data_IF_439013907659
#
_entry.id   IF_439013907659
#
_cell.length_a   1.000
_cell.length_b   1.000
_cell.length_c   1.000
_cell.angle_alpha   90.00
_cell.angle_beta   90.00
_cell.angle_gamma   90.00
#
_symmetry.space_group_name_H-M   'P 1'
#
loop_
_entity.id
_entity.type
_entity.pdbx_description
1 polymer ?
#
# COMPACT_ATOMS: atom_id res chain seq x y z
N UNK A 1 -26.80 15.28 6.82
CA UNK A 1 -26.11 15.68 5.92
C UNK A 1 -26.78 14.83 4.55
N UNK A 2 -26.61 15.33 3.64
CA UNK A 2 -26.43 14.36 2.37
C UNK A 2 -25.47 14.55 1.40
N UNK A 3 -24.81 13.28 0.94
CA UNK A 3 -23.12 13.59 0.10
C UNK A 3 -23.70 14.19 -0.95
N UNK A 4 -23.47 14.38 -2.09
CA UNK A 4 -23.46 14.82 -3.00
C UNK A 4 -23.46 13.87 -4.31
N UNK A 5 -24.17 13.61 -5.05
CA UNK A 5 -24.12 12.71 -6.47
C UNK A 5 -22.41 12.83 -7.12
N UNK A 6 -21.74 11.84 -6.92
CA UNK A 6 -20.77 12.40 -8.27
C UNK A 6 -20.60 11.41 -9.34
N UNK A 7 -20.30 12.29 -10.04
CA UNK A 7 -19.67 11.70 -11.32
C UNK A 7 -18.50 10.95 -11.60
N UNK A 8 -18.60 10.32 -12.07
CA UNK A 8 -16.63 9.59 -12.37
C UNK A 8 -15.81 10.66 -13.56
N UNK A 9 -14.92 11.12 -13.05
CA UNK A 9 -14.50 11.70 -13.54
C UNK A 9 -12.92 11.73 -14.49
N UNK A 10 -13.43 12.15 -15.72
CA UNK A 10 -12.20 11.66 -16.73
C UNK A 10 -10.97 11.90 -16.39
N UNK A 11 -10.38 12.43 -15.56
CA UNK A 11 -9.33 12.92 -14.23
C UNK A 11 -9.81 13.04 -12.84
N UNK A 12 -9.38 11.83 -11.94
CA UNK A 12 -9.42 11.88 -10.69
C UNK A 12 -9.21 13.25 -9.97
N UNK A 13 -9.34 14.30 -9.41
CA UNK A 13 -8.93 15.32 -8.23
C UNK A 13 -8.73 15.11 -6.93
N UNK A 14 -8.16 15.52 -5.92
CA UNK A 14 -8.28 15.36 -4.36
C UNK A 14 -9.81 15.84 -4.34
N UNK A 15 -10.14 16.84 -4.48
CA UNK A 15 -11.67 17.22 -4.57
C UNK A 15 -12.59 16.14 -4.99
N UNK A 16 -12.42 15.26 -5.80
CA UNK A 16 -13.51 14.32 -6.16
C UNK A 16 -13.20 12.81 -5.08
N UNK A 17 -11.99 12.95 -4.74
CA UNK A 17 -11.94 11.33 -4.47
C UNK A 17 -11.94 11.95 -2.61
N UNK A 18 -11.87 13.49 -2.02
CA UNK A 18 -12.50 13.74 -0.70
C UNK A 18 -14.13 13.31 -0.55
N UNK A 19 -14.43 14.24 -1.80
CA UNK A 19 -16.04 13.52 -1.63
C UNK A 19 -16.61 12.02 -1.73
N UNK A 20 -15.56 11.11 -2.54
CA UNK A 20 -16.05 9.79 -2.66
C UNK A 20 -15.79 9.25 -1.56
N UNK A 21 -14.64 9.37 -0.82
CA UNK A 21 -14.47 8.53 0.20
C UNK A 21 -15.07 9.18 2.02
N UNK A 22 -15.77 10.41 1.57
CA UNK A 22 -16.53 10.83 2.51
C UNK A 22 -17.38 9.95 3.59
N UNK A 23 -18.26 9.46 2.72
CA UNK A 23 -19.21 8.41 3.03
C UNK A 23 -18.60 7.18 4.60
N UNK A 24 -17.22 6.53 3.41
CA UNK A 24 -17.00 5.70 4.16
C UNK A 24 -15.93 6.08 5.56
N UNK A 25 -15.43 7.46 5.24
CA UNK A 25 -14.62 8.00 6.54
C UNK A 25 -15.58 7.87 7.50
N UNK A 26 -16.78 9.39 7.59
CA UNK A 26 -17.54 9.31 8.21
C UNK A 26 -17.83 8.50 9.30
N UNK A 27 -18.16 7.01 8.54
CA UNK A 27 -18.50 5.81 8.75
C UNK A 27 -17.33 5.09 9.81
N UNK A 28 -16.13 4.98 9.57
CA UNK A 28 -15.27 4.72 10.06
C UNK A 28 -14.59 5.68 11.58
N UNK A 29 -14.69 6.93 11.57
CA UNK A 29 -14.40 7.35 12.35
C UNK A 29 -15.03 7.61 13.33
N UNK A 30 -16.49 7.38 12.68
CA UNK A 30 -17.56 7.06 14.04
C UNK A 30 -17.64 5.98 14.56
N UNK A 31 -18.03 4.70 13.81
CA UNK A 31 -17.87 3.39 14.52
C UNK A 31 -16.69 2.58 14.69
N UNK A 32 -15.45 3.15 14.04
CA UNK A 32 -14.58 2.39 14.29
C UNK A 32 -12.79 3.43 14.57
N UNK A 33 -13.29 4.63 15.29
CA UNK A 33 -12.27 5.30 15.15
C UNK A 33 -10.53 5.22 15.16
N UNK A 34 -10.36 3.74 16.26
CA UNK A 34 -9.02 3.03 16.28
C UNK A 34 -8.70 2.38 15.53
N UNK A 35 -9.41 2.26 14.29
CA UNK A 35 -9.07 1.29 13.53
C UNK A 35 -9.52 1.93 11.76
N UNK A 36 -9.61 2.79 12.05
CA UNK A 36 -10.25 3.74 10.73
C UNK A 36 -8.88 3.88 9.61
N UNK A 37 -7.89 4.02 9.89
CA UNK A 37 -6.34 4.23 9.35
C UNK A 37 -6.27 2.84 8.89
N UNK A 38 -6.54 1.79 10.10
CA UNK A 38 -6.21 0.69 8.87
C UNK A 38 -6.99 -0.37 8.33
N UNK A 39 -8.67 0.14 8.39
CA UNK A 39 -9.11 -0.26 7.41
C UNK A 39 -9.17 0.46 6.03
N UNK A 40 -8.93 1.57 5.96
CA UNK A 40 -8.80 2.29 4.96
C UNK A 40 -8.28 1.98 3.51
N UNK A 41 -7.17 2.21 3.73
CA UNK A 41 -6.15 1.19 2.90
C UNK A 41 -6.58 0.19 2.27
N UNK A 42 -7.80 -0.77 2.86
CA UNK A 42 -8.01 -1.75 2.02
C UNK A 42 -9.47 -1.70 1.23
N UNK A 43 -9.54 -0.37 1.36
CA UNK A 43 -11.19 -0.09 0.40
C UNK A 43 -10.27 0.66 -1.11
N UNK A 44 -11.54 -0.27 -1.74
CA UNK A 44 -11.49 0.60 -3.27
C UNK A 44 -13.23 1.20 -3.33
N UNK A 45 -13.15 2.26 -3.81
CA UNK A 45 -14.63 3.16 -4.45
C UNK A 45 -14.57 2.66 -5.94
N UNK A 46 -16.18 1.97 -5.85
CA UNK A 46 -16.30 1.81 -7.23
C UNK A 46 -17.96 2.67 -7.49
N UNK A 47 -17.37 3.66 -8.45
CA UNK A 47 -18.82 4.42 -9.13
C UNK A 47 -19.98 3.66 -9.60
N UNK A 48 -20.90 3.94 -9.13
CA UNK A 48 -22.52 3.32 -9.58
C UNK A 48 -23.25 4.01 -10.38
N UNK A 49 -24.15 3.86 -11.18
CA UNK A 49 -25.05 5.00 -11.69
C UNK A 49 -26.60 4.62 -10.51
N UNK A 50 -26.62 3.56 -9.40
CA UNK A 50 -27.12 3.79 -8.70
C UNK A 50 -27.63 4.25 -7.65
N UNK A 51 -26.65 5.62 -7.76
CA UNK A 51 -26.58 6.40 -6.53
C UNK A 51 -26.11 5.91 -4.86
N UNK A 52 -25.28 4.95 -5.77
CA UNK A 52 -24.56 4.44 -3.89
C UNK A 52 -23.27 4.36 -3.93
N UNK A 53 -23.02 4.90 -3.06
CA UNK A 53 -21.56 4.44 -2.33
C UNK A 53 -20.62 3.29 -2.28
N UNK A 54 -20.47 2.07 -3.53
CA UNK A 54 -19.68 0.97 -3.32
C UNK A 54 -18.20 1.20 -2.91
N UNK A 55 -18.15 0.39 -1.70
CA UNK A 55 -16.57 0.08 -1.91
C UNK A 55 -16.39 -1.55 -1.01
N UNK A 56 -14.93 -1.75 -2.50
CA UNK A 56 -14.72 -3.22 -2.08
C UNK A 56 -13.68 -3.37 -1.26
N UNK A 57 -13.25 -4.28 -0.53
CA UNK A 57 -12.57 -4.58 -0.08
C UNK A 57 -11.47 -5.79 -1.08
N UNK A 58 -9.80 -4.89 -0.96
CA UNK A 58 -9.49 -5.35 -1.47
C UNK A 58 -8.73 -6.63 -1.81
N UNK A 59 -9.02 -7.09 -0.70
CA UNK A 59 -8.10 -8.63 0.07
C UNK A 59 -9.96 -9.59 0.21
N UNK A 60 -10.66 -9.95 0.92
CA UNK A 60 -11.56 -10.11 1.26
C UNK A 60 -12.52 -10.16 -0.22
N UNK A 61 -12.44 -9.29 -1.10
CA UNK A 61 -13.64 -8.76 -2.23
C UNK A 61 -14.79 -8.64 -1.69
N UNK A 62 -15.05 -8.35 -0.13
CA UNK A 62 -16.37 -8.08 0.36
C UNK A 62 -16.24 -6.69 0.33
N UNK A 63 -18.07 -6.32 0.62
CA UNK A 63 -18.11 -5.11 0.09
C UNK A 63 -19.22 -4.77 1.28
N UNK A 64 -19.19 -3.21 1.14
CA UNK A 64 -19.68 -1.72 1.78
C UNK A 64 -19.90 -0.81 1.42
N UNK A 65 -21.21 -0.63 1.57
CA UNK A 65 -22.27 0.18 0.36
C UNK A 65 -23.14 1.57 1.28
N UNK A 66 -23.48 2.37 1.15
CA UNK A 66 -23.60 3.44 1.84
C UNK A 66 -24.58 4.00 0.31
N UNK A 67 -25.80 4.23 1.17
CA UNK A 67 -26.78 6.02 0.21
C UNK A 67 -26.44 6.91 0.41
N UNK A 68 -26.96 7.77 -0.13
CA UNK A 68 -26.62 9.53 -0.12
C UNK A 68 -26.88 10.02 0.76
N UNK A 69 -27.96 9.57 2.09
CA UNK A 69 -27.94 10.29 3.16
C UNK A 69 -26.44 9.75 4.64
N UNK A 70 -25.42 8.72 3.45
CA UNK A 70 -24.65 8.18 4.23
C UNK A 70 -24.72 7.06 5.56
N UNK A 71 -26.10 6.19 5.00
CA UNK A 71 -26.51 5.34 5.70
C UNK A 71 -26.28 3.93 5.56
N UNK A 72 -25.76 3.17 6.18
CA UNK A 72 -25.03 1.75 6.01
C UNK A 72 -26.24 0.98 5.50
N UNK A 73 -26.15 0.61 4.13
CA UNK A 73 -26.95 -0.10 3.01
C UNK A 73 -26.55 -1.38 3.55
N UNK A 74 -25.77 -1.85 3.32
CA UNK A 74 -24.77 -2.92 2.91
C UNK A 74 -23.28 -2.98 3.98
N UNK A 75 -23.04 -3.97 4.46
CA UNK A 75 -21.72 -4.41 5.32
C UNK A 75 -21.51 -5.67 5.10
N UNK A 76 -20.65 -6.43 4.09
CA UNK A 76 -20.44 -7.78 4.21
C UNK A 76 -19.12 -7.66 5.34
N UNK A 77 -19.65 -9.41 5.84
CA UNK A 77 -18.71 -10.08 7.16
C UNK A 77 -17.30 -9.64 7.47
N UNK A 78 -16.38 -10.03 6.30
CA UNK A 78 -15.24 -9.83 6.00
C UNK A 78 -14.81 -8.36 5.16
N UNK A 79 -15.83 -7.49 5.36
CA UNK A 79 -15.32 -5.90 4.39
C UNK A 79 -14.92 -5.11 5.63
N UNK A 80 -14.80 -5.19 6.90
CA UNK A 80 -14.20 -4.52 7.94
C UNK A 80 -12.74 -5.16 8.40
N UNK A 81 -12.42 -6.00 7.70
CA UNK A 81 -11.29 -6.85 8.49
C UNK A 81 -10.15 -6.47 7.94
N UNK A 82 -9.27 -5.75 8.87
CA UNK A 82 -8.00 -4.84 8.71
C UNK A 82 -6.88 -6.01 9.30
N UNK A 83 -7.31 -6.57 10.42
CA UNK A 83 -6.33 -7.32 11.11
C UNK A 83 -6.35 -9.24 10.56
N UNK A 84 -5.59 -9.18 9.70
CA UNK A 84 -5.67 -10.41 9.38
C UNK A 84 -4.60 -11.34 10.08
N UNK A 85 -4.96 -11.31 11.32
CA UNK A 85 -4.10 -11.81 12.64
C UNK A 85 -2.53 -11.72 12.12
N UNK A 86 -2.02 -11.02 13.05
CA UNK A 86 -0.68 -11.13 13.42
C UNK A 86 -0.45 -11.98 14.52
N UNK A 87 0.39 -13.46 13.89
CA UNK A 87 0.81 -14.33 15.06
C UNK A 87 2.28 -13.64 14.71
N UNK A 88 2.85 -14.14 16.08
CA UNK A 88 4.62 -13.90 16.62
C UNK A 88 4.55 -14.66 15.44
N UNK A 89 5.08 -14.31 14.28
CA UNK A 89 5.65 -15.16 13.58
C UNK A 89 7.24 -15.53 14.11
N UNK A 90 8.02 -16.74 12.98
CA UNK A 90 8.66 -17.06 14.00
C UNK A 90 9.66 -16.03 13.27
N UNK A 91 10.40 -15.20 13.94
CA UNK A 91 11.79 -14.48 13.46
C UNK A 91 12.69 -15.20 12.69
N UNK A 92 12.60 -14.41 11.43
CA UNK A 92 13.74 -14.96 10.36
C UNK A 92 15.03 -14.81 10.66
N UNK A 93 15.61 -15.89 10.65
CA UNK A 93 17.53 -15.94 11.13
C UNK A 93 17.81 -15.44 10.02
N UNK A 94 18.30 -14.29 9.69
CA UNK A 94 19.26 -14.00 8.91
C UNK A 94 20.61 -13.78 9.49
N UNK A 95 21.76 -14.21 8.49
CA UNK A 95 22.93 -13.86 8.78
C UNK A 95 23.29 -12.31 8.06
N UNK A 96 24.26 -11.67 9.17
CA UNK A 96 24.42 -10.29 8.19
C UNK A 96 24.53 -9.98 6.52
N UNK A 97 23.98 -9.25 6.35
CA UNK A 97 23.91 -8.25 5.10
C UNK A 97 24.92 -8.87 4.31
N UNK A 98 26.39 -8.32 5.18
CA UNK A 98 27.01 -8.93 3.92
C UNK A 98 27.74 -10.29 3.74
N UNK A 99 27.17 -10.86 4.30
CA UNK A 99 27.86 -12.49 4.24
C UNK A 99 26.32 -13.23 3.37
N UNK A 100 25.28 -12.10 3.21
CA UNK A 100 24.46 -13.53 2.14
C UNK A 100 24.84 -13.36 0.77
N UNK A 101 24.53 -14.29 0.39
CA UNK A 101 24.89 -14.96 -1.31
C UNK A 101 23.52 -14.31 -1.69
N UNK A 102 23.42 -13.39 -2.41
CA UNK A 102 22.44 -12.33 -3.36
C UNK A 102 21.97 -12.43 -4.64
N UNK A 103 21.22 -13.09 -5.27
CA UNK A 103 21.22 -13.75 -6.63
C UNK A 103 21.58 -12.47 -7.64
N UNK A 104 22.41 -12.81 -8.97
CA UNK A 104 23.09 -11.86 -9.89
C UNK A 104 22.09 -10.85 -10.02
N UNK A 105 21.23 -11.37 -10.61
CA UNK A 105 19.89 -10.94 -11.07
C UNK A 105 19.41 -9.54 -9.84
N UNK A 106 18.96 -9.86 -8.37
CA UNK A 106 18.76 -8.81 -7.79
C UNK A 106 19.80 -7.96 -7.65
N UNK A 107 21.19 -8.35 -7.79
CA UNK A 107 22.56 -7.36 -7.72
C UNK A 107 22.17 -6.71 -8.69
N UNK A 108 21.92 -6.74 -9.97
CA UNK A 108 22.39 -6.00 -11.54
C UNK A 108 20.81 -5.12 -11.26
N UNK A 109 19.44 -5.54 -11.21
CA UNK A 109 18.49 -5.00 -10.44
C UNK A 109 18.98 -3.73 -9.60
N UNK A 110 19.49 -3.87 -8.50
CA UNK A 110 19.65 -2.41 -7.48
C UNK A 110 20.61 -1.79 -8.04
N UNK A 111 21.88 -2.05 -8.60
CA UNK A 111 22.59 -1.33 -9.46
C UNK A 111 21.74 -0.91 -10.98
N UNK A 112 21.41 -0.96 -10.92
CA UNK A 112 20.40 -0.36 -12.48
C UNK A 112 19.49 0.77 -11.85
N UNK A 113 18.67 0.41 -10.94
CA UNK A 113 17.29 0.91 -10.63
C UNK A 113 17.39 2.01 -9.99
N UNK A 114 18.64 1.94 -8.41
CA UNK A 114 18.81 2.34 -7.59
C UNK A 114 20.29 3.49 -7.80
N UNK A 115 19.68 5.02 -7.28
CA UNK A 115 20.95 5.79 -6.72
C UNK A 115 21.83 5.52 -5.60
N UNK A 116 23.16 5.25 -5.54
CA UNK A 116 23.72 5.39 -4.19
C UNK A 116 22.99 6.06 -3.20
N UNK A 117 22.23 7.34 -3.04
CA UNK A 117 22.06 7.92 -2.15
C UNK A 117 20.57 7.14 -1.57
N UNK A 118 19.94 6.36 -2.33
CA UNK A 118 18.37 5.73 -2.18
C UNK A 118 19.10 3.49 -1.64
N UNK A 119 20.31 3.37 -2.51
CA UNK A 119 20.66 2.32 -1.45
C UNK A 119 21.31 2.43 -0.33
N UNK A 120 22.08 3.52 -0.60
CA UNK A 120 22.27 3.61 1.50
C UNK A 120 20.90 3.61 2.45
N UNK A 121 20.27 4.16 2.07
CA UNK A 121 18.31 4.39 3.07
C UNK A 121 17.72 2.85 2.51
N UNK A 122 17.80 2.48 1.77
CA UNK A 122 16.51 1.22 1.47
C UNK A 122 17.53 0.06 0.46
N UNK A 123 18.73 0.23 0.00
CA UNK A 123 19.19 -1.09 -0.06
C UNK A 123 19.15 -2.49 0.21
N UNK A 124 19.08 -2.49 1.38
CA UNK A 124 19.25 -3.80 2.39
C UNK A 124 17.61 -4.33 2.31
N UNK A 125 16.54 -3.63 2.40
CA UNK A 125 15.61 -4.29 2.79
C UNK A 125 14.67 -4.15 1.44
N UNK A 126 15.26 -3.41 -0.05
CA UNK A 126 14.99 -3.36 -1.25
C UNK A 126 15.49 -4.95 -1.64
N UNK A 127 16.68 -5.65 -1.24
CA UNK A 127 17.22 -6.47 -1.74
C UNK A 127 17.07 -7.65 -1.37
N UNK A 128 16.66 -7.36 0.03
CA UNK A 128 15.97 -8.61 0.73
C UNK A 128 14.66 -9.19 0.37
N UNK A 129 13.63 -7.68 -0.29
CA UNK A 129 12.35 -8.39 -0.69
C UNK A 129 12.44 -8.91 -1.57
N UNK A 130 13.37 -8.05 -3.13
CA UNK A 130 13.88 -8.99 -4.03
C UNK A 130 14.23 -10.41 -4.29
N UNK A 131 15.17 -10.33 -3.04
CA UNK A 131 15.66 -12.09 -3.16
C UNK A 131 15.07 -13.03 -2.15
N UNK A 132 13.84 -13.03 -1.37
CA UNK A 132 13.42 -13.82 -0.63
C UNK A 132 11.80 -13.94 -0.88
N UNK A 133 11.05 -12.69 -1.53
CA UNK A 133 9.43 -12.40 -1.56
C UNK A 133 9.28 -12.10 -3.02
N UNK A 134 9.61 -11.48 -3.66
CA UNK A 134 9.38 -11.12 -5.20
C UNK A 134 9.95 -11.84 -6.33
N UNK A 135 11.07 -12.20 -5.99
CA UNK A 135 11.89 -13.09 -6.80
C UNK A 135 11.50 -14.19 -7.25
N UNK A 136 10.90 -15.34 -6.04
CA UNK A 136 11.02 -16.59 -6.28
C UNK A 136 9.40 -16.41 -7.11
N UNK A 137 8.63 -15.37 -6.85
CA UNK A 137 7.09 -15.68 -7.78
C UNK A 137 7.33 -14.98 -8.96
N UNK A 138 8.20 -14.37 -9.43
CA UNK A 138 8.79 -13.83 -10.52
C UNK A 138 9.87 -14.35 -11.36
N UNK A 139 10.33 -15.07 -10.91
CA UNK A 139 11.34 -16.52 -11.16
C UNK A 139 12.49 -15.48 -11.15
N UNK A 140 12.97 -14.26 -10.48
CA UNK A 140 13.98 -13.82 -10.41
C UNK A 140 14.18 -12.83 -11.66
N UNK A 141 13.03 -13.09 -12.48
CA UNK A 141 12.82 -12.03 -13.57
C UNK A 141 12.42 -10.68 -13.53
N UNK A 142 12.80 -9.00 -13.46
CA UNK A 142 12.47 -7.94 -13.34
C UNK A 142 12.38 -6.88 -13.80
N UNK A 143 11.93 -7.36 -15.59
CA UNK A 143 11.89 -6.21 -16.23
C UNK A 143 10.59 -5.48 -16.33
N UNK A 144 9.81 -6.39 -15.36
CA UNK A 144 8.38 -5.77 -15.17
C UNK A 144 8.15 -4.84 -14.06
N UNK A 145 10.05 -4.68 -12.88
CA UNK A 145 9.55 -3.58 -11.99
C UNK A 145 10.02 -2.62 -12.41
N UNK A 146 9.49 -1.30 -11.96
CA UNK A 146 9.42 0.29 -12.21
C UNK A 146 10.30 0.90 -10.92
N UNK A 147 11.54 1.70 -10.62
CA UNK A 147 10.79 2.08 -9.40
C UNK A 147 10.09 3.77 -9.76
N UNK A 148 9.59 3.86 -8.84
CA UNK A 148 9.35 5.42 -9.10
C UNK A 148 8.82 6.18 -7.34
N UNK A 149 9.65 7.55 -7.96
CA UNK A 149 9.38 7.95 -6.67
C UNK A 149 8.50 8.98 -6.89
N UNK A 150 7.48 9.58 -5.61
CA UNK A 150 6.33 10.14 -5.53
C UNK A 150 6.41 11.18 -6.43
N UNK A 151 6.13 11.59 -7.45
CA UNK A 151 6.91 12.37 -8.70
C UNK A 151 7.67 13.13 -8.87
N UNK A 152 7.99 13.86 -10.33
CA UNK A 152 9.36 14.49 -10.67
C UNK A 152 9.19 16.49 -9.59
N UNK A 153 9.63 16.68 -8.73
CA UNK A 153 9.66 18.22 -8.67
C UNK A 153 9.17 17.93 -6.91
N UNK A 154 9.01 17.10 -6.25
CA UNK A 154 8.08 16.96 -4.94
C UNK A 154 9.76 16.55 -3.98
N UNK A 155 9.88 17.88 -3.69
CA UNK A 155 11.41 17.99 -2.52
C UNK A 155 11.06 17.47 -0.93
N UNK A 156 10.45 15.81 -1.63
CA UNK A 156 9.48 15.06 -0.65
C UNK A 156 11.26 14.25 -0.24
N UNK A 157 11.41 14.90 0.79
CA UNK A 157 12.23 14.28 1.97
C UNK A 157 11.79 12.34 2.06
N UNK A 158 13.10 12.09 1.71
CA UNK A 158 13.01 10.31 1.35
C UNK A 158 12.35 9.75 2.19
N UNK A 159 11.40 9.62 2.39
CA UNK A 159 10.00 8.75 3.79
C UNK A 159 10.09 7.84 3.00
N UNK A 160 9.21 7.39 1.66
CA UNK A 160 9.37 6.45 1.52
C UNK A 160 9.83 6.09 -0.38
N UNK A 161 10.40 5.17 -0.75
CA UNK A 161 10.24 4.30 -1.80
C UNK A 161 8.97 3.41 -2.26
N UNK A 162 9.11 3.73 -3.75
CA UNK A 162 7.99 2.66 -4.07
C UNK A 162 8.60 2.02 -5.61
N UNK A 163 7.93 0.76 -5.75
CA UNK A 163 8.27 -0.16 -6.79
C UNK A 163 7.12 -0.32 -7.39
N UNK A 164 6.65 -0.20 -8.55
CA UNK A 164 5.75 -1.00 -9.51
C UNK A 164 5.78 -1.87 -10.72
N UNK A 165 5.02 -2.79 -10.60
CA UNK A 165 5.06 -3.76 -11.44
C UNK A 165 4.17 -3.54 -12.55
N UNK A 166 5.21 -3.14 -14.06
CA UNK A 166 4.43 -2.76 -15.11
C UNK A 166 3.85 -3.85 -15.74
N UNK A 167 3.63 -4.69 -15.16
CA UNK A 167 2.46 -6.02 -15.48
C UNK A 167 1.12 -6.07 -15.11
N UNK A 168 0.24 -6.64 -14.69
CA UNK A 168 -1.06 -7.19 -14.19
C UNK A 168 -0.85 -7.74 -12.57
N UNK A 169 -1.32 -7.52 -11.76
CA UNK A 169 -2.55 -6.19 -11.84
C UNK A 169 -2.00 -4.51 -11.49
N UNK A 170 -3.03 -3.82 -12.74
CA UNK A 170 -2.87 -2.90 -13.00
C UNK A 170 -2.25 -1.31 -12.53
N UNK A 171 -2.21 -1.76 -11.14
CA UNK A 171 -2.38 -0.94 -10.02
C UNK A 171 -1.98 -1.20 -8.78
N UNK A 172 -0.68 -2.08 -8.54
CA UNK A 172 -0.19 -2.62 -6.94
C UNK A 172 1.11 -1.49 -7.09
N UNK A 173 1.57 -1.00 -5.64
CA UNK A 173 2.38 0.00 -5.50
C UNK A 173 2.82 -1.10 -4.57
N UNK A 174 4.58 -0.61 -4.14
CA UNK A 174 5.17 -2.16 -3.18
C UNK A 174 6.29 -0.64 -2.71
N UNK A 175 5.56 -0.14 -1.12
CA UNK A 175 5.93 0.99 -0.37
C UNK A 175 7.07 0.38 0.59
N UNK A 176 8.82 0.94 0.54
CA UNK A 176 9.30 0.78 1.72
C UNK A 176 9.13 2.05 2.33
N UNK A 177 8.79 1.96 3.82
CA UNK A 177 8.81 3.35 4.47
C UNK A 177 10.00 3.19 5.45
N UNK A 178 10.84 4.61 5.51
CA UNK A 178 11.79 4.58 6.15
C UNK A 178 11.39 4.54 7.44
N UNK A 179 12.66 4.62 8.51
CA UNK A 179 12.55 4.48 10.28
C UNK A 179 11.86 5.75 10.84
N UNK A 180 12.01 6.65 9.99
CA UNK A 180 11.55 8.20 10.24
C UNK A 180 9.99 8.09 10.70
N UNK A 181 9.83 7.39 9.31
CA UNK A 181 8.21 7.33 9.86
C UNK A 181 7.55 6.59 10.53
N UNK A 182 8.65 5.00 10.86
CA UNK A 182 7.92 4.03 11.73
C UNK A 182 7.54 4.51 13.58
N UNK A 183 9.08 4.95 13.40
CA UNK A 183 9.55 5.69 15.04
C UNK A 183 9.44 7.03 15.15
N UNK A 184 8.21 7.68 14.08
CA UNK A 184 8.16 8.69 14.24
C UNK A 184 8.86 10.00 14.59
N UNK A 185 9.80 9.82 14.11
CA UNK A 185 11.18 10.89 14.19
C UNK A 185 10.92 11.61 13.11
N UNK A 186 10.14 11.78 12.11
CA UNK A 186 9.96 12.63 11.22
C UNK A 186 9.07 14.13 11.93
N UNK A 187 9.31 15.11 11.20
CA UNK A 187 7.87 16.16 11.06
C UNK A 187 6.75 15.98 11.01
N UNK A 188 5.84 16.86 11.69
CA UNK A 188 4.29 16.34 11.51
C UNK A 188 3.95 17.01 10.24
N UNK A 189 4.63 17.49 9.45
CA UNK A 189 4.54 17.88 8.03
C UNK A 189 4.84 16.52 7.09
N UNK A 190 5.96 15.99 7.38
CA UNK A 190 6.65 14.58 6.79
C UNK A 190 5.54 13.59 7.05
N UNK A 191 4.96 13.60 7.96
CA UNK A 191 4.02 12.46 8.67
C UNK A 191 2.69 12.33 7.81
N UNK A 192 2.07 13.99 7.58
CA UNK A 192 0.73 13.83 6.91
C UNK A 192 0.98 13.94 5.75
N UNK A 193 2.01 14.44 4.84
CA UNK A 193 2.00 14.13 3.31
C UNK A 193 2.59 12.53 3.25
N UNK A 194 2.72 11.64 3.61
CA UNK A 194 3.13 10.31 3.78
C UNK A 194 1.72 9.82 4.19
N UNK A 195 1.04 10.02 4.98
CA UNK A 195 -0.83 9.53 5.34
C UNK A 195 -1.47 9.98 4.00
N UNK A 196 -1.21 11.40 3.63
CA UNK A 196 -2.02 12.22 2.42
C UNK A 196 -1.83 10.97 0.71
N UNK A 197 -0.52 10.89 0.68
CA UNK A 197 -0.10 10.36 -0.61
C UNK A 197 -0.61 8.68 -0.52
N UNK A 198 -0.63 8.36 0.43
CA UNK A 198 -1.00 7.09 0.79
C UNK A 198 -2.34 6.73 0.30
N UNK A 199 -2.81 7.43 1.17
CA UNK A 199 -4.75 7.75 0.77
C UNK A 199 -4.67 8.40 -0.68
N UNK A 200 -4.47 8.98 -1.20
CA UNK A 200 -3.91 9.66 -2.89
C UNK A 200 -3.79 8.53 -3.93
N UNK A 201 -3.07 7.25 -3.41
CA UNK A 201 -2.97 5.63 -4.33
C UNK A 201 -3.91 4.93 -3.73
N UNK A 202 -4.12 4.61 -2.71
CA UNK A 202 -5.46 4.02 -2.62
C UNK A 202 -6.76 4.17 -3.42
N UNK A 203 -6.94 5.76 -3.23
CA UNK A 203 -7.94 6.95 -3.88
C UNK A 203 -8.17 6.53 -5.24
N UNK A 204 -7.15 6.84 -5.76
CA UNK A 204 -6.49 5.96 -7.41
C UNK A 204 -6.79 4.74 -7.61
N UNK A 205 -7.01 4.01 -6.85
CA UNK A 205 -7.22 2.40 -7.07
C UNK A 205 -6.30 1.88 -6.84
N UNK A 206 -5.16 1.82 -6.15
CA UNK A 206 -3.75 1.53 -6.67
C UNK A 206 -3.86 0.67 -5.09
N UNK A 207 -3.60 -0.46 -4.84
CA UNK A 207 -3.36 -1.55 -4.45
C UNK A 207 -1.63 -0.92 -3.31
N UNK A 208 -2.01 -0.43 -2.08
CA UNK A 208 -0.29 -0.12 -1.69
C UNK A 208 0.06 -1.65 -0.37
N UNK A 209 0.84 -1.69 -0.77
CA UNK A 209 1.84 -2.85 0.40
C UNK A 209 3.14 -2.13 1.14
N UNK A 210 2.70 -1.79 1.83
CA UNK A 210 3.50 -1.15 2.49
C UNK A 210 4.74 -2.06 3.58
N UNK A 211 5.73 -1.63 3.16
CA UNK A 211 7.30 -2.95 3.74
C UNK A 211 8.24 -1.97 4.79
N UNK A 212 7.69 -2.51 5.85
CA UNK A 212 8.52 -2.05 6.69
C UNK A 212 9.61 -3.33 6.88
N UNK A 213 10.46 -2.97 7.79
CA UNK A 213 11.71 -4.26 8.30
C UNK A 213 11.16 -5.31 8.71
N UNK A 214 10.15 -4.69 10.11
CA UNK A 214 10.10 -6.27 10.70
C UNK A 214 8.63 -7.10 10.36
N UNK A 215 8.47 -6.61 8.85
CA UNK A 215 7.23 -7.65 8.22
C UNK A 215 8.12 -8.47 7.28
N UNK A 216 9.47 -8.10 6.64
CA UNK A 216 10.42 -8.99 6.12
C UNK A 216 10.98 -9.52 7.36
N UNK A 217 11.59 -9.33 8.54
CA UNK A 217 12.10 -9.98 9.62
C UNK A 217 10.96 -11.10 10.38
N UNK A 218 9.74 -10.85 10.89
CA UNK A 218 8.89 -11.58 11.10
C UNK A 218 7.74 -12.21 10.70
N UNK A 219 7.49 -12.14 8.85
CA UNK A 219 6.14 -12.98 8.71
C UNK A 219 6.41 -13.52 7.42
N UNK A 220 7.99 -13.63 7.27
CA UNK A 220 8.22 -14.02 5.12
C UNK A 220 7.12 -14.81 4.75
N UNK A 221 6.40 -16.05 5.28
CA UNK A 221 6.07 -17.04 4.30
C UNK A 221 4.84 -16.55 4.35
N UNK A 222 3.76 -15.86 5.28
CA UNK A 222 2.60 -15.54 5.51
C UNK A 222 2.86 -14.45 4.59
N UNK A 223 3.31 -13.41 4.42
CA UNK A 223 3.82 -12.28 3.49
C UNK A 223 4.07 -13.23 1.83
N UNK A 224 4.75 -14.10 1.36
CA UNK A 224 4.98 -14.82 0.36
C UNK A 224 3.60 -15.33 0.06
N UNK A 225 2.92 -15.85 0.52
CA UNK A 225 1.62 -16.61 0.33
C UNK A 225 0.43 -15.58 -0.35
N UNK A 226 1.00 -14.21 0.78
CA UNK A 226 -0.25 -12.75 0.51
C UNK A 226 0.14 -12.48 -0.98
N UNK A 227 1.45 -12.33 -1.03
CA UNK A 227 1.92 -11.66 -2.94
C UNK A 227 1.36 -12.69 -3.63
N UNK A 228 1.63 -14.20 -3.54
CA UNK A 228 1.24 -14.95 -4.61
C UNK A 228 -0.20 -15.34 -5.46
N UNK A 229 -1.34 -14.49 -4.28
CA UNK A 229 -2.83 -14.15 -4.45
C UNK A 229 -3.01 -13.12 -5.67
N UNK A 230 -1.71 -11.97 -5.34
CA UNK A 230 -1.74 -11.24 -5.91
C UNK A 230 -1.33 -10.27 -7.30
N UNK A 231 -0.16 -11.49 -7.07
CA UNK A 231 0.28 -11.72 -9.00
C UNK A 231 -0.34 -12.20 -9.60
#
# INVERSE_FOLDING_TARGET
>A
MMYPKLKTPKKVTEEWLKAAFAPLFDYLEREFPEDAGKILPYMMFYPNEDQLFYYRHCLTKDSIIFDQAGLLVQCGAEALKHDFGHQPGKKVLRPPFKEQFVHPNVTRWIGRKLNQKVQVKYGEDVTSFLQELWGPLVNYDFDNLEVRLPRRGANLSYCCLHLYPTGRPKKLAIQFVGDEIVEKRCTYEQYQEYERRQLELVCEGWHVITIIREILDHDLERFRNYLSKLI
#
